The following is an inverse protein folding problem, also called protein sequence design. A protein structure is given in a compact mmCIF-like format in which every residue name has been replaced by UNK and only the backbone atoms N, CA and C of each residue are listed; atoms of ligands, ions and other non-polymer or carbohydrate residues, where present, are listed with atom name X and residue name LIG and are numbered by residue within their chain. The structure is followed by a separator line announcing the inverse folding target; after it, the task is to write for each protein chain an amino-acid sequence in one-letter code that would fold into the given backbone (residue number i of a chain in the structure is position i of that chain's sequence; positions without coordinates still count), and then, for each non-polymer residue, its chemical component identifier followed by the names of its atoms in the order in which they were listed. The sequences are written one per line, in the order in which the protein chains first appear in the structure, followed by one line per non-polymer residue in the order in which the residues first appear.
data_IF_416604886883
#
_entry.id   IF_416604886883
#
_cell.length_a   1.000
_cell.length_b   1.000
_cell.length_c   1.000
_cell.angle_alpha   90.00
_cell.angle_beta   90.00
_cell.angle_gamma   90.00
#
_symmetry.space_group_name_H-M   'P 1'
#
loop_
_entity.id
_entity.type
_entity.pdbx_description
1 polymer ?
#
# COMPACT_ATOMS: atom_id res chain seq x y z
N UNK A 1 19.28 17.19 0.30
CA UNK A 1 18.55 16.81 -0.94
C UNK A 1 18.09 15.64 -0.67
N UNK A 2 17.24 15.13 -1.48
CA UNK A 2 16.52 13.99 -1.49
C UNK A 2 16.65 12.69 -2.70
N UNK A 3 17.49 12.11 -2.42
CA UNK A 3 18.28 11.33 -3.09
C UNK A 3 17.39 10.77 -4.73
N UNK A 4 17.40 11.43 -5.88
CA UNK A 4 16.29 11.27 -6.66
C UNK A 4 17.36 10.45 -7.85
N UNK A 5 16.04 9.35 -8.33
CA UNK A 5 17.11 8.18 -8.85
C UNK A 5 16.55 8.35 -10.35
N UNK A 6 17.11 8.09 -11.18
CA UNK A 6 16.62 7.69 -12.87
C UNK A 6 16.35 6.44 -13.09
N UNK A 7 15.18 6.12 -13.20
CA UNK A 7 14.52 4.87 -13.86
C UNK A 7 13.81 4.56 -14.74
N UNK A 8 13.66 3.47 -15.78
CA UNK A 8 12.76 3.52 -16.92
C UNK A 8 11.83 2.63 -16.31
N UNK A 9 10.50 2.65 -17.07
CA UNK A 9 9.75 1.40 -16.86
C UNK A 9 9.99 0.45 -17.84
N UNK A 10 10.10 -0.96 -17.34
CA UNK A 10 10.72 -2.05 -18.06
C UNK A 10 9.63 -2.97 -18.85
N UNK A 11 8.36 -2.52 -17.45
CA UNK A 11 6.87 -2.96 -18.30
C UNK A 11 5.51 -2.39 -17.38
N UNK A 12 4.64 -2.95 -18.05
CA UNK A 12 3.00 -2.72 -17.45
C UNK A 12 2.48 -3.87 -17.84
N UNK A 13 2.15 -3.96 -17.06
CA UNK A 13 0.25 -5.10 -17.14
C UNK A 13 -0.60 -5.08 -16.01
N UNK A 14 -1.73 -5.64 -16.48
CA UNK A 14 -2.98 -5.79 -15.84
C UNK A 14 -2.43 -6.54 -14.89
N UNK A 15 -3.23 -5.97 -13.65
CA UNK A 15 -3.14 -6.51 -11.89
C UNK A 15 -4.60 -6.98 -11.78
N UNK A 16 -5.94 -7.63 -12.55
CA UNK A 16 -6.85 -7.92 -12.07
C UNK A 16 -7.57 -7.09 -12.86
N UNK A 17 -9.13 -6.40 -12.36
CA UNK A 17 -10.00 -5.75 -13.59
C UNK A 17 -9.25 -4.40 -13.43
N UNK A 18 -9.00 -3.34 -12.09
CA UNK A 18 -8.66 -1.87 -11.76
C UNK A 18 -7.48 -1.35 -11.82
N UNK A 19 -6.28 -2.25 -11.40
CA UNK A 19 -4.95 -1.95 -11.60
C UNK A 19 -3.97 -2.49 -12.39
N UNK A 20 -3.28 -1.93 -12.55
CA UNK A 20 -1.98 -1.42 -13.34
C UNK A 20 -0.47 -1.66 -12.71
N UNK A 21 0.37 -3.01 -12.68
CA UNK A 21 1.79 -3.29 -12.50
C UNK A 21 2.48 -2.38 -13.38
N UNK A 22 3.46 -1.90 -12.86
CA UNK A 22 4.93 -1.14 -13.19
C UNK A 22 5.94 -1.54 -12.66
N UNK A 23 6.91 -2.14 -13.27
CA UNK A 23 8.20 -2.49 -13.46
C UNK A 23 9.03 -1.50 -13.48
N UNK A 24 9.77 -0.96 -12.62
CA UNK A 24 10.70 0.20 -13.20
C UNK A 24 11.93 -0.61 -12.73
N UNK A 25 13.39 -0.19 -13.41
CA UNK A 25 14.82 -0.79 -13.55
C UNK A 25 15.76 0.33 -13.45
N UNK A 26 16.38 0.65 -13.14
CA UNK A 26 17.79 1.73 -13.09
C UNK A 26 17.62 2.14 -14.53
N UNK A 27 17.59 3.46 -14.92
CA UNK A 27 17.96 4.00 -15.97
C UNK A 27 19.84 3.79 -16.39
N UNK A 28 20.39 3.37 -15.21
CA UNK A 28 21.87 3.37 -15.31
C UNK A 28 22.28 1.86 -15.03
N UNK A 29 21.71 0.89 -15.71
CA UNK A 29 21.90 -0.28 -14.98
C UNK A 29 22.58 -1.15 -14.20
N UNK A 30 22.59 -0.09 -12.84
CA UNK A 30 23.13 -0.16 -11.49
C UNK A 30 21.91 -0.70 -10.90
N UNK A 31 22.11 -1.55 -10.22
CA UNK A 31 21.12 -2.05 -8.62
C UNK A 31 20.45 -1.25 -8.14
N UNK A 32 19.23 -1.20 -7.96
CA UNK A 32 18.27 -0.47 -7.68
C UNK A 32 18.84 -0.68 -5.55
N UNK A 33 18.36 0.71 -4.59
CA UNK A 33 18.72 0.88 -3.34
C UNK A 33 18.15 -0.55 -3.20
N UNK A 34 18.67 -1.22 -1.49
CA UNK A 34 17.70 -2.17 -1.15
C UNK A 34 16.54 -1.45 -0.46
N UNK A 35 15.63 -1.94 -0.19
CA UNK A 35 14.56 -1.79 0.43
C UNK A 35 13.95 -2.56 1.17
N UNK A 36 13.09 -2.38 2.24
CA UNK A 36 12.82 -2.82 3.48
C UNK A 36 10.72 -3.41 3.15
N UNK A 37 10.31 -4.76 3.52
CA UNK A 37 8.72 -5.06 3.50
C UNK A 37 7.78 -3.71 3.96
N UNK A 38 7.26 -3.20 3.21
CA UNK A 38 6.54 -1.63 3.83
C UNK A 38 7.16 -0.51 3.37
N UNK A 39 7.78 -0.67 2.61
CA UNK A 39 8.56 0.34 1.99
C UNK A 39 8.08 1.01 0.97
N UNK A 40 8.13 2.39 0.45
CA UNK A 40 7.45 3.44 -0.52
C UNK A 40 8.42 3.92 -1.25
N UNK A 41 7.98 4.63 -2.44
CA UNK A 41 8.86 5.53 -3.37
C UNK A 41 8.00 6.70 -3.68
N UNK A 42 8.51 7.89 -3.55
CA UNK A 42 7.70 8.81 -4.66
C UNK A 42 8.17 8.75 -6.27
N UNK A 43 7.23 8.68 -6.60
CA UNK A 43 7.02 8.76 -8.28
C UNK A 43 6.43 9.75 -8.69
N UNK A 44 7.51 10.70 -9.37
CA UNK A 44 7.40 11.80 -10.29
C UNK A 44 6.90 11.93 -11.74
N UNK A 45 5.97 12.17 -11.85
CA UNK A 45 5.21 11.89 -13.15
C UNK A 45 5.74 12.96 -13.98
N UNK A 46 5.93 12.77 -15.54
CA UNK A 46 5.96 14.18 -16.62
C UNK A 46 5.19 14.91 -16.80
N UNK A 47 3.96 14.79 -16.01
CA UNK A 47 2.82 16.03 -15.95
C UNK A 47 2.71 16.75 -14.95
N UNK A 48 4.15 16.76 -14.14
CA UNK A 48 4.99 17.62 -12.95
C UNK A 48 3.78 16.90 -11.49
N UNK A 49 3.09 15.79 -11.77
CA UNK A 49 2.78 15.24 -10.54
C UNK A 49 4.01 14.88 -9.98
N UNK A 50 3.54 14.53 -8.26
CA UNK A 50 4.15 13.43 -7.50
C UNK A 50 3.51 12.45 -6.78
N UNK A 51 3.68 11.36 -6.91
CA UNK A 51 2.36 10.21 -6.16
C UNK A 51 3.15 8.86 -5.30
N UNK A 52 2.83 8.94 -4.26
CA UNK A 52 4.00 7.82 -3.33
C UNK A 52 3.12 6.20 -4.24
N UNK A 53 3.98 5.30 -3.86
CA UNK A 53 3.38 4.06 -3.75
C UNK A 53 4.24 3.51 -3.26
N UNK A 54 3.74 2.31 -2.48
CA UNK A 54 4.27 1.10 -1.82
C UNK A 54 4.95 -0.39 -3.06
N UNK A 55 6.23 -0.38 -2.42
CA UNK A 55 6.89 -1.12 -3.33
C UNK A 55 6.35 -2.49 -3.08
N UNK A 56 5.91 -3.47 -3.75
CA UNK A 56 5.35 -4.83 -3.72
C UNK A 56 6.07 -5.51 -4.33
N UNK A 57 5.78 -7.15 -4.37
CA UNK A 57 6.92 -8.04 -4.59
C UNK A 57 8.45 -8.19 -3.52
N UNK A 58 9.23 -9.08 -3.62
CA UNK A 58 10.45 -9.72 -3.41
C UNK A 58 11.05 -8.83 -2.74
N UNK A 59 11.64 -8.43 -1.54
CA UNK A 59 12.66 -7.52 -1.76
C UNK A 59 14.01 -7.87 -1.52
N UNK A 60 13.96 -8.59 -2.47
CA UNK A 60 15.84 -9.24 -2.40
C UNK A 60 15.90 -9.57 -4.10
N UNK A 61 14.76 -9.12 -4.71
CA UNK A 61 14.80 -8.30 -6.17
C UNK A 61 15.56 -7.19 -6.43
N UNK A 62 16.68 -6.49 -6.47
CA UNK A 62 17.27 -5.49 -6.77
C UNK A 62 17.49 -5.04 -8.10
N UNK A 63 17.28 -5.64 -9.11
CA UNK A 63 17.55 -5.39 -10.17
C UNK A 63 16.39 -4.10 -11.03
N UNK A 64 14.93 -4.63 -9.79
CA UNK A 64 14.07 -4.05 -10.25
C UNK A 64 13.38 -3.38 -9.33
N UNK A 65 12.12 -2.09 -9.18
CA UNK A 65 11.41 -1.98 -8.29
C UNK A 65 9.64 -2.43 -8.99
N UNK A 66 8.46 -3.06 -8.18
CA UNK A 66 7.34 -3.05 -8.71
C UNK A 66 6.63 -2.61 -7.70
N UNK A 67 5.75 -1.78 -8.21
CA UNK A 67 4.68 -0.92 -8.02
C UNK A 67 3.31 -1.68 -8.61
N UNK A 68 1.98 -1.36 -8.17
CA UNK A 68 0.42 -1.92 -8.09
C UNK A 68 -0.43 -0.89 -7.77
N UNK A 69 -0.93 0.12 -8.86
CA UNK A 69 -1.30 1.30 -9.26
C UNK A 69 -2.99 1.16 -9.32
N UNK A 70 -3.91 1.04 -8.28
CA UNK A 70 -5.04 1.19 -8.76
C UNK A 70 -5.82 2.35 -9.66
N UNK A 71 -6.78 2.24 -10.99
CA UNK A 71 -7.12 3.00 -11.05
C UNK A 71 -8.45 4.04 -10.54
N UNK A 72 -8.10 4.85 -9.79
CA UNK A 72 -9.26 5.78 -8.80
C UNK A 72 -10.19 6.33 -9.95
N UNK A 73 -11.47 6.30 -9.42
CA UNK A 73 -12.37 7.24 -9.89
C UNK A 73 -12.27 8.11 -9.61
N UNK A 74 -12.13 9.08 -8.83
CA UNK A 74 -12.09 10.20 -8.03
C UNK A 74 -10.28 10.27 -8.30
N UNK A 75 -9.92 10.44 -9.25
CA UNK A 75 -7.87 10.55 -9.39
C UNK A 75 -7.58 12.01 -9.24
N UNK A 76 -6.92 12.57 -8.33
CA UNK A 76 -6.39 13.48 -8.77
C UNK A 76 -5.11 13.94 -9.68
N UNK A 77 -5.45 13.25 -11.02
CA UNK A 77 -4.67 13.10 -12.11
C UNK A 77 -3.77 11.78 -12.03
N UNK A 78 -3.03 11.52 -11.21
CA UNK A 78 -1.42 10.44 -10.89
C UNK A 78 -1.85 9.04 -11.55
N UNK A 79 -3.32 8.29 -10.98
CA UNK A 79 -3.59 6.97 -11.50
C UNK A 79 -4.20 7.05 -12.57
N UNK A 80 -4.71 8.07 -13.31
CA UNK A 80 -5.25 8.40 -14.56
C UNK A 80 -3.99 8.27 -15.44
N UNK A 81 -2.77 9.18 -14.87
CA UNK A 81 -1.93 9.52 -16.15
C UNK A 81 -1.34 8.08 -16.28
N UNK A 82 -0.79 7.26 -15.02
CA UNK A 82 -0.14 6.22 -14.99
C UNK A 82 -0.53 5.16 -16.18
N UNK A 83 -2.16 4.46 -15.92
CA UNK A 83 -2.92 3.98 -16.26
C UNK A 83 -3.18 4.92 -17.93
N UNK A 84 -3.24 5.18 -18.43
CA UNK A 84 -3.70 5.88 -19.38
C UNK A 84 -2.70 6.58 -20.54
N UNK A 85 -1.29 6.83 -19.98
CA UNK A 85 -0.31 7.46 -20.47
C UNK A 85 1.11 7.19 -20.05
N UNK A 86 1.30 6.38 -19.46
CA UNK A 86 3.00 5.30 -19.23
C UNK A 86 2.91 4.38 -20.11
N UNK A 87 4.27 4.38 -20.34
CA UNK A 87 4.65 3.55 -21.73
C UNK A 87 6.04 2.86 -21.11
N UNK A 88 5.84 1.45 -21.57
CA UNK A 88 7.74 0.42 -21.80
C UNK A 88 8.59 1.79 -22.45
N UNK A 89 9.80 1.56 -21.42
CA UNK A 89 10.90 2.40 -22.52
C UNK A 89 10.96 3.93 -22.06
N UNK A 90 9.63 4.52 -21.14
CA UNK A 90 9.38 6.01 -20.79
C UNK A 90 10.63 6.14 -19.64
N UNK A 91 11.22 7.21 -19.35
CA UNK A 91 12.09 7.44 -18.41
C UNK A 91 11.25 8.26 -17.09
N UNK A 92 11.62 7.85 -15.94
CA UNK A 92 10.70 8.28 -14.71
C UNK A 92 11.87 8.75 -13.60
N UNK A 93 11.61 9.72 -12.71
CA UNK A 93 12.36 9.92 -11.63
C UNK A 93 11.85 9.40 -10.03
N UNK A 94 12.36 8.86 -9.47
CA UNK A 94 11.71 8.55 -8.38
C UNK A 94 12.83 8.87 -7.14
N UNK A 95 11.97 8.52 -5.83
CA UNK A 95 12.73 8.67 -4.69
C UNK A 95 13.94 7.99 -4.35
N UNK A 96 14.51 7.64 -3.39
CA UNK A 96 14.87 6.51 -2.63
C UNK A 96 14.04 6.31 -2.03
N UNK A 97 13.70 4.33 -1.30
CA UNK A 97 12.84 3.80 -0.38
C UNK A 97 12.53 4.45 0.93
N UNK A 98 11.98 4.89 1.40
CA UNK A 98 11.29 5.73 2.56
C UNK A 98 10.47 3.97 3.16
N UNK A 99 10.68 3.83 4.52
CA UNK A 99 9.70 2.39 5.21
C UNK A 99 9.39 3.84 6.42
N UNK A 100 8.00 4.00 6.43
CA UNK A 100 7.22 4.07 7.84
C UNK A 100 6.11 3.00 8.37
N UNK A 101 6.25 1.79 7.76
CA UNK A 101 5.11 0.57 7.86
C UNK A 101 6.20 -0.46 7.75
N UNK A 102 7.02 -0.64 8.91
CA UNK A 102 8.37 -1.81 8.55
C UNK A 102 7.74 -2.79 9.14
N UNK A 103 8.03 -4.33 9.04
CA UNK A 103 7.84 -5.22 9.31
C UNK A 103 8.66 -5.64 10.33
N UNK A 104 7.98 -5.96 11.81
CA UNK A 104 8.84 -6.51 12.68
C UNK A 104 9.35 -7.80 12.34
N UNK A 105 9.98 -8.60 13.16
CA UNK A 105 11.10 -9.75 13.05
C UNK A 105 10.31 -10.43 14.28
N UNK A 106 9.98 -11.95 14.37
CA UNK A 106 9.91 -12.65 15.26
C UNK A 106 8.24 -13.17 15.04
N UNK A 107 7.27 -13.84 15.65
CA UNK A 107 6.46 -13.89 16.06
C UNK A 107 5.70 -14.16 14.41
N UNK A 108 3.70 -14.62 14.96
CA UNK A 108 3.04 -14.72 13.86
C UNK A 108 2.68 -13.53 13.60
N UNK A 109 2.40 -13.55 12.14
CA UNK A 109 2.07 -12.33 11.38
C UNK A 109 0.38 -12.21 10.73
N UNK A 110 -0.23 -11.76 10.88
CA UNK A 110 -1.32 -11.80 10.16
C UNK A 110 -1.61 -10.52 8.94
N UNK A 111 -1.63 -10.49 8.24
CA UNK A 111 -1.99 -9.75 6.86
C UNK A 111 -3.11 -9.57 6.47
N UNK A 112 -3.62 -8.06 7.21
CA UNK A 112 -5.44 -8.13 6.74
C UNK A 112 -5.26 -7.00 4.86
N UNK A 113 -5.12 -7.37 3.86
CA UNK A 113 -5.48 -6.35 2.97
C UNK A 113 -6.47 -6.26 2.44
N UNK A 114 -7.15 -4.98 2.11
CA UNK A 114 -8.65 -4.29 0.87
C UNK A 114 -7.81 -4.04 -0.22
N UNK A 115 -8.68 -4.39 -1.45
CA UNK A 115 -8.44 -3.58 -2.62
C UNK A 115 -6.64 -3.60 -3.15
N UNK A 116 -6.08 -2.12 -3.84
CA UNK A 116 -5.14 -1.81 -3.60
C UNK A 116 -3.98 -2.11 -2.28
N UNK A 117 -4.63 -2.22 -1.16
CA UNK A 117 -4.04 -2.84 -0.27
C UNK A 117 -3.16 -3.55 -0.16
N UNK A 118 -3.06 -4.58 -0.57
CA UNK A 118 -2.56 -5.80 -0.84
C UNK A 118 -0.84 -5.23 -1.04
N UNK A 119 -0.64 -4.27 -1.88
CA UNK A 119 0.96 -3.69 -2.21
C UNK A 119 2.07 -4.32 -1.23
N UNK A 120 1.57 -3.11 0.00
CA UNK A 120 2.77 -3.62 1.31
C UNK A 120 2.58 -4.65 1.63
N UNK A 121 1.97 -5.41 2.13
CA UNK A 121 1.41 -6.26 2.56
C UNK A 121 2.09 -7.86 1.92
N UNK A 122 1.86 -7.90 0.76
CA UNK A 122 2.17 -8.60 -0.16
C UNK A 122 3.84 -8.97 0.10
N UNK A 123 4.48 -7.77 -0.16
CA UNK A 123 5.84 -7.59 0.24
C UNK A 123 6.03 -7.62 1.21
N UNK A 124 5.53 -7.75 2.35
CA UNK A 124 5.63 -8.57 3.85
C UNK A 124 5.37 -9.66 3.97
N UNK A 125 4.37 -10.37 3.12
CA UNK A 125 4.34 -11.82 2.77
C UNK A 125 5.13 -12.69 2.09
N UNK A 126 5.97 -11.78 0.65
CA UNK A 126 7.45 -12.25 0.65
C UNK A 126 8.48 -12.75 1.37
N UNK A 127 8.67 -11.57 2.10
CA UNK A 127 9.84 -11.40 3.26
C UNK A 127 9.88 -13.05 4.03
N UNK A 128 8.17 -12.94 4.59
CA UNK A 128 7.59 -14.42 5.28
C UNK A 128 8.43 -15.22 4.94
N UNK A 129 7.36 -15.59 3.86
CA UNK A 129 7.80 -16.60 2.93
C UNK A 129 9.14 -17.57 2.83
N UNK A 130 10.17 -16.26 2.16
CA UNK A 130 11.59 -16.23 2.03
C UNK A 130 12.79 -16.39 3.11
N UNK A 131 11.91 -15.98 4.56
CA UNK A 131 12.45 -16.64 5.80
C UNK A 131 12.05 -18.07 6.45
N UNK A 132 11.16 -18.42 5.87
CA UNK A 132 10.24 -19.22 6.34
C UNK A 132 9.66 -19.06 7.92
N UNK A 133 9.12 -17.70 7.86
CA UNK A 133 8.30 -17.44 9.10
C UNK A 133 7.12 -17.32 9.17
N UNK A 134 6.61 -17.88 9.88
CA UNK A 134 4.97 -18.21 9.89
C UNK A 134 3.65 -16.65 9.40
N UNK A 135 3.38 -16.84 8.85
CA UNK A 135 1.68 -15.72 8.99
C UNK A 135 1.03 -16.36 7.47
N UNK A 136 -0.40 -15.31 7.84
CA UNK A 136 -1.55 -15.51 7.30
C UNK A 136 -1.86 -14.82 7.28
N UNK A 137 -2.14 -14.55 5.23
CA UNK A 137 -2.95 -13.51 4.57
C UNK A 137 -4.00 -13.37 4.10
N UNK A 138 -5.00 -12.78 4.52
CA UNK A 138 -6.42 -12.33 3.99
C UNK A 138 -6.74 -10.94 2.94
N UNK A 139 -6.95 -11.28 1.94
CA UNK A 139 -7.18 -10.67 0.63
C UNK A 139 -8.83 -10.55 0.67
N UNK A 140 -9.00 -9.02 0.82
CA UNK A 140 -9.93 -8.93 0.65
C UNK A 140 -11.01 -7.93 -0.78
N UNK A 141 -11.65 -8.82 -1.53
CA UNK A 141 -11.95 -8.05 -3.01
C UNK A 141 -13.44 -7.79 -3.11
N UNK A 142 -13.85 -6.62 -3.83
CA UNK A 142 -15.65 -7.07 -4.04
C UNK A 142 -15.67 -8.03 -4.97
N UNK A 143 -15.14 -8.33 -6.11
CA UNK A 143 -15.08 -9.85 -7.23
C UNK A 143 -13.70 -10.76 -7.19
N UNK A 144 -13.82 -11.51 -7.36
CA UNK A 144 -12.26 -12.79 -7.58
C UNK A 144 -11.81 -11.88 -8.78
N UNK A 145 -11.92 -11.18 -9.79
CA UNK A 145 -11.61 -10.45 -11.19
C UNK A 145 -10.75 -9.11 -10.63
N UNK A 146 -11.17 -8.62 -9.64
CA UNK A 146 -10.68 -7.49 -8.76
C UNK A 146 -9.36 -7.87 -7.94
N UNK A 147 -8.43 -8.64 -8.01
CA UNK A 147 -7.79 -9.41 -6.58
C UNK A 147 -6.42 -9.33 -7.69
N UNK A 148 -5.69 -8.40 -7.00
CA UNK A 148 -4.21 -8.14 -8.04
C UNK A 148 -3.05 -9.48 -7.46
N UNK A 149 -2.36 -9.66 -8.19
CA UNK A 149 -1.55 -10.85 -7.82
C UNK A 149 -2.39 -12.33 -7.47
N UNK A 150 -3.40 -12.41 -7.92
CA UNK A 150 -4.14 -14.08 -7.02
C UNK A 150 -3.16 -14.68 -7.49
N UNK A 151 -2.80 -14.80 -9.08
CA UNK A 151 -2.22 -16.10 -9.72
C UNK A 151 -0.52 -16.10 -8.77
N UNK A 152 -0.30 -15.35 -8.42
CA UNK A 152 1.40 -15.02 -7.48
C UNK A 152 1.03 -15.67 -6.38
N UNK A 153 0.19 -15.13 -5.41
CA UNK A 153 -0.25 -15.11 -4.25
C UNK A 153 -0.43 -16.69 -4.18
N UNK A 154 -1.06 -17.62 -4.97
CA UNK A 154 -1.26 -19.32 -4.86
C UNK A 154 -0.38 -19.34 -5.39
N UNK A 155 0.60 -19.75 -5.93
CA UNK A 155 2.07 -19.83 -6.27
C UNK A 155 2.84 -19.79 -5.54
N UNK A 156 3.63 -18.49 -5.15
CA UNK A 156 4.78 -18.27 -4.56
C UNK A 156 4.39 -18.21 -3.11
N UNK A 157 3.60 -18.33 -2.31
CA UNK A 157 3.17 -18.23 -0.81
C UNK A 157 3.11 -19.08 -0.24
N UNK A 158 3.50 -19.78 -0.89
CA UNK A 158 3.17 -21.90 -0.50
C UNK A 158 3.72 -22.12 0.94
N UNK A 159 4.31 -20.92 1.69
CA UNK A 159 4.80 -21.30 3.01
C UNK A 159 3.88 -20.70 4.09
N UNK A 160 2.76 -19.49 3.52
CA UNK A 160 1.87 -19.37 4.32
C UNK A 160 0.29 -19.34 4.16
N UNK A 161 -0.46 -19.40 5.30
CA UNK A 161 -2.04 -19.85 4.91
C UNK A 161 -2.72 -18.20 3.96
N UNK A 162 -2.96 -18.07 2.58
CA UNK A 162 -3.21 -17.24 1.93
C UNK A 162 -4.65 -17.23 1.25
N UNK A 163 -5.43 -16.68 1.57
CA UNK A 163 -7.02 -16.69 1.26
C UNK A 163 -7.19 -15.41 0.94
N UNK A 164 -8.01 -15.29 -0.13
CA UNK A 164 -8.78 -14.25 -1.26
C UNK A 164 -10.34 -14.71 -0.98
N UNK A 165 -11.04 -13.23 -0.27
CA UNK A 165 -11.66 -13.22 0.20
C UNK A 165 -12.87 -12.28 -0.59
N UNK A 166 -14.12 -13.01 -1.15
CA UNK A 166 -14.95 -12.10 -2.35
C UNK A 166 -16.10 -11.74 -1.51
N UNK A 167 -16.63 -10.45 -1.66
CA UNK A 167 -17.85 -10.30 -1.01
C UNK A 167 -18.98 -10.19 -1.82
N UNK A 168 -19.32 -10.50 -2.99
CA UNK A 168 -20.05 -11.10 -3.73
C UNK A 168 -20.23 -12.70 -3.56
N UNK A 169 -19.73 -13.08 -3.38
CA UNK A 169 -18.90 -14.61 -2.60
C UNK A 169 -20.03 -14.73 -1.39
N UNK A 170 -20.49 -13.75 -0.56
CA UNK A 170 -20.71 -13.59 0.84
C UNK A 170 -19.21 -13.52 1.67
N UNK A 171 -18.28 -13.20 1.36
CA UNK A 171 -17.03 -13.11 2.53
C UNK A 171 -16.44 -11.85 2.41
N UNK A 172 -17.57 -11.03 2.85
CA UNK A 172 -17.36 -9.50 2.96
C UNK A 172 -16.21 -9.25 4.43
N UNK A 173 -15.43 -8.31 4.71
CA UNK A 173 -15.06 -8.04 5.76
C UNK A 173 -15.67 -8.03 7.09
N UNK A 174 -17.15 -7.23 6.39
CA UNK A 174 -18.08 -7.59 7.69
C UNK A 174 -18.79 -8.83 8.65
N UNK A 175 -18.43 -9.65 7.09
CA UNK A 175 -18.70 -11.48 7.53
C UNK A 175 -17.70 -12.24 8.15
N UNK A 176 -16.45 -11.92 7.51
CA UNK A 176 -15.48 -12.90 8.13
C UNK A 176 -14.39 -11.91 9.01
N UNK A 177 -14.32 -10.74 8.97
CA UNK A 177 -12.75 -10.34 9.72
C UNK A 177 -12.64 -10.92 11.20
N UNK A 178 -13.60 -11.04 12.30
CA UNK A 178 -13.56 -11.22 13.37
C UNK A 178 -13.04 -12.47 13.15
N UNK A 179 -13.45 -13.55 12.12
CA UNK A 179 -12.61 -15.17 12.60
C UNK A 179 -11.04 -14.92 12.07
N UNK A 180 -11.17 -14.36 11.00
CA UNK A 180 -9.82 -13.88 10.42
C UNK A 180 -8.96 -13.65 10.97
N UNK A 181 -9.44 -12.63 12.12
CA UNK A 181 -7.97 -11.78 12.45
C UNK A 181 -7.84 -13.02 13.86
N UNK A 182 -8.48 -13.55 14.11
CA UNK A 182 -8.29 -14.54 15.29
C UNK A 182 -8.54 -14.43 16.60
N UNK A 183 -8.19 -15.18 18.16
CA UNK A 183 -7.84 -14.36 19.16
C UNK A 183 -6.55 -13.86 19.39
N UNK A 184 -6.22 -12.58 19.89
CA UNK A 184 -4.90 -12.15 20.17
C UNK A 184 -3.91 -13.41 21.34
N UNK A 185 -2.68 -12.77 20.76
CA UNK A 185 -1.93 -13.82 20.75
C UNK A 185 -0.53 -12.83 21.00
N UNK A 186 0.53 -13.39 22.33
CA UNK A 186 1.06 -12.19 22.53
C UNK A 186 2.50 -11.83 22.00
N UNK A 187 2.74 -13.11 20.73
CA UNK A 187 3.80 -13.12 19.87
C UNK A 187 3.20 -12.57 18.09
N UNK A 188 1.80 -12.05 18.29
CA UNK A 188 0.90 -11.91 17.52
C UNK A 188 0.97 -10.66 17.09
N UNK A 189 1.92 -10.28 15.72
CA UNK A 189 1.07 -9.00 14.84
C UNK A 189 0.38 -8.78 13.93
N UNK A 190 -0.23 -7.78 13.62
CA UNK A 190 -1.67 -7.57 12.75
C UNK A 190 -0.99 -6.54 12.01
N UNK A 191 -1.42 -6.91 10.60
CA UNK A 191 -0.54 -5.67 9.64
C UNK A 191 -1.77 -5.82 8.55
N UNK A 192 -2.35 -4.09 8.45
CA UNK A 192 -3.29 -4.05 7.58
C UNK A 192 -3.33 -2.77 6.94
N UNK A 193 -3.91 -2.90 5.66
CA UNK A 193 -3.80 -1.98 4.47
C UNK A 193 -5.49 -2.25 3.60
N UNK A 194 -6.27 -0.78 3.37
CA UNK A 194 -6.81 -0.72 2.62
C UNK A 194 -7.68 0.70 2.70
N UNK A 195 -8.79 0.52 2.03
CA UNK A 195 -9.82 2.00 2.21
C UNK A 195 -10.19 1.92 3.77
N UNK A 196 -10.68 3.35 4.08
CA UNK A 196 -10.50 4.55 5.43
C UNK A 196 -11.44 3.23 6.47
N UNK A 197 -12.82 3.09 5.38
CA UNK A 197 -14.14 2.20 6.37
C UNK A 197 -13.54 0.79 6.39
N UNK A 198 -12.65 -0.24 5.79
CA UNK A 198 -12.04 -1.24 6.18
C UNK A 198 -11.00 -1.46 7.28
N UNK A 199 -10.05 0.02 6.91
CA UNK A 199 -9.12 0.09 8.56
C UNK A 199 -10.17 0.62 9.80
N UNK A 200 -10.76 1.26 9.93
CA UNK A 200 -11.67 1.67 10.70
C UNK A 200 -12.05 -0.22 11.52
N UNK A 201 -12.90 -0.93 10.44
CA UNK A 201 -13.65 -2.16 10.89
C UNK A 201 -12.33 -2.90 11.48
N UNK A 202 -11.28 -2.78 11.03
CA UNK A 202 -9.92 -3.78 11.58
C UNK A 202 -10.15 -3.67 12.96
N UNK A 203 -9.87 -1.99 13.20
CA UNK A 203 -9.47 -1.43 14.65
C UNK A 203 -10.35 -1.93 15.64
N UNK A 204 -11.85 -1.72 15.13
CA UNK A 204 -12.83 -1.97 15.71
C UNK A 204 -12.78 -3.29 15.98
N UNK A 205 -13.04 -4.24 15.14
CA UNK A 205 -13.00 -5.93 15.29
C UNK A 205 -11.93 -6.38 16.29
N UNK A 206 -10.54 -5.65 16.28
CA UNK A 206 -9.32 -6.11 17.28
C UNK A 206 -9.51 -5.69 18.50
N UNK A 207 -10.51 -4.33 18.61
CA UNK A 207 -10.24 -3.78 19.98
C UNK A 207 -11.80 -4.82 20.77
N UNK A 208 -12.62 -5.34 19.92
CA UNK A 208 -13.93 -5.80 20.84
C UNK A 208 -12.98 -7.58 20.75
N UNK A 209 -12.02 -7.88 20.20
CA UNK A 209 -11.80 -9.05 19.85
C UNK A 209 -10.23 -9.23 21.41
N UNK A 210 -10.15 -8.01 22.22
CA UNK A 210 -9.19 -7.50 23.24
C UNK A 210 -7.49 -7.75 22.21
N UNK A 211 -7.48 -7.47 21.24
CA UNK A 211 -6.43 -6.93 20.83
C UNK A 211 -5.40 -5.84 20.88
N UNK A 212 -4.23 -5.83 21.65
CA UNK A 212 -3.43 -4.47 22.27
C UNK A 212 -3.59 -3.35 20.52
N UNK A 213 -3.42 -2.03 21.10
CA UNK A 213 -2.79 -1.47 19.94
C UNK A 213 -1.59 -1.09 19.63
N UNK A 214 -0.76 -1.85 20.71
CA UNK A 214 0.77 -2.27 20.50
C UNK A 214 1.39 -3.13 19.31
N UNK A 215 -0.26 -3.93 18.78
CA UNK A 215 0.05 -5.30 17.90
C UNK A 215 -0.15 -5.17 16.59
N UNK A 216 -0.96 -3.54 16.67
CA UNK A 216 -1.65 -3.61 15.38
C UNK A 216 -0.63 -2.11 14.44
N UNK A 217 -0.68 -2.86 13.33
CA UNK A 217 -0.09 -1.87 12.65
C UNK A 217 -0.37 -1.38 10.96
N UNK A 218 -0.65 -0.65 10.68
CA UNK A 218 -1.06 -0.14 9.53
C UNK A 218 -0.99 1.26 8.82
N UNK A 219 -1.07 1.22 7.41
CA UNK A 219 -0.79 1.97 6.88
C UNK A 219 -1.85 2.60 6.04
N UNK A 220 -2.31 3.97 5.57
CA UNK A 220 -3.17 4.37 5.05
C UNK A 220 -2.77 5.28 3.95
N UNK A 221 -3.56 4.95 3.01
CA UNK A 221 -2.95 5.18 1.67
C UNK A 221 -3.56 6.84 1.18
N UNK A 222 -4.77 7.16 1.94
CA UNK A 222 -5.59 8.68 1.77
C UNK A 222 -5.34 8.98 3.76
N UNK A 223 -5.24 10.13 3.27
CA UNK A 223 -5.55 11.18 4.80
C UNK A 223 -7.45 10.78 5.14
N UNK A 224 -6.61 10.71 6.46
CA UNK A 224 -8.43 10.48 6.96
C UNK A 224 -9.03 11.24 6.53
N UNK A 225 -10.55 11.86 6.35
CA UNK A 225 -10.82 12.62 5.96
C UNK A 225 -11.33 13.25 7.57
N UNK A 226 -11.36 14.98 7.71
CA UNK A 226 -11.33 15.99 8.22
C UNK A 226 -12.79 15.44 9.29
N UNK A 227 -12.57 14.83 10.46
CA UNK A 227 -13.61 15.01 11.50
C UNK A 227 -13.93 16.04 11.64
N UNK A 228 -15.54 16.64 11.96
CA UNK A 228 -16.07 17.97 12.10
C UNK A 228 -15.29 18.70 13.26
N UNK A 229 -14.70 18.09 14.08
CA UNK A 229 -13.90 19.21 15.40
C UNK A 229 -12.53 19.97 14.51
N UNK A 230 -12.05 19.39 13.55
CA UNK A 230 -10.67 20.25 12.66
C UNK A 230 -11.46 21.16 11.89
N UNK A 231 -12.48 21.20 11.30
CA UNK A 231 -13.21 22.22 10.43
C UNK A 231 -13.06 23.37 11.60
N UNK A 232 -13.61 23.37 12.88
CA UNK A 232 -13.44 24.64 13.61
C UNK A 232 -12.31 25.46 13.49
N UNK A 233 -11.42 24.63 13.58
CA UNK A 233 -10.11 25.36 13.98
C UNK A 233 -9.33 26.35 13.08
N UNK A 234 -9.91 26.13 11.85
CA UNK A 234 -9.80 26.67 10.20
C UNK A 234 -10.18 28.55 10.07
N UNK A 235 -11.23 28.98 10.95
CA UNK A 235 -11.93 29.91 10.79
C UNK A 235 -11.13 30.90 11.19
N UNK A 236 -9.58 31.39 10.56
CA UNK A 236 -9.14 32.33 10.63
C UNK A 236 -10.17 33.77 9.56
N UNK A 237 -10.37 35.36 10.20
CA UNK A 237 -10.63 36.10 9.88
C UNK A 237 -10.09 36.83 8.94
N UNK A 238 -10.41 37.59 7.90
CA UNK A 238 -9.36 38.44 6.68
C UNK A 238 -8.60 39.28 7.45
N UNK A 239 -7.28 38.84 7.32
CA UNK A 239 -6.14 39.73 7.92
C UNK A 239 -5.97 40.96 6.77
N UNK A 240 -6.70 42.16 7.54
CA UNK A 240 -6.43 43.47 6.21
C UNK A 240 -4.92 43.94 6.48
N UNK A 241 -4.27 43.67 5.47
CA UNK A 241 -2.74 44.62 5.46
C UNK A 241 -3.04 45.79 5.20
N UNK A 242 -2.36 46.74 5.85
CA UNK A 242 -2.64 48.56 5.69
C UNK A 242 -1.02 48.88 5.16
N UNK A 243 -0.73 48.92 3.64
CA UNK A 243 0.38 49.65 3.46
C UNK A 243 0.51 51.33 4.11
N UNK A 244 1.37 51.36 4.83
CA UNK A 244 1.77 52.46 4.84
C UNK A 244 2.78 53.56 4.02
N UNK A 245 1.60 54.60 3.18
CA UNK A 245 2.34 54.98 2.12
C UNK A 245 4.07 56.00 3.25
N UNK A 246 4.95 55.49 1.82
CA UNK A 246 6.38 56.71 2.33
C UNK A 246 6.31 58.34 2.36
N UNK A 247 6.93 59.04 3.70
CA UNK A 247 7.01 60.15 3.63
C UNK A 247 8.79 60.45 3.09
#
# INVERSE_FOLDING_TARGET
MRDILPVVVDGLWRQGAKNLAVRLVSAEGQPLPAWTPGAHIDLHLPCGLIRQYSLTGSPAERDRYLLCIARESQSRGGSRYIHDTLRPGQPLMISAPRNHFPLHEGGHVVLLAAGIGITPLLAMAHARAASGASFTLHYYVSRAQEAAFATEIARQLAGGICQIHCSDEGQSPRQRLAQDLGAPDADTRVYFCGPPGFMARVRDTARAAGWEEAQLHSEAFQPPAPTAASAAAGAGGPVTLTLAAPG
#
